data_IF_677859281903
#
_entry.id   IF_677859281903
#
_cell.length_a   1.000
_cell.length_b   1.000
_cell.length_c   1.000
_cell.angle_alpha   90.00
_cell.angle_beta   90.00
_cell.angle_gamma   90.00
#
_symmetry.space_group_name_H-M   'P 1'
#
loop_
_entity.id
_entity.type
_entity.pdbx_description
1 polymer ?
#
# COMPACT_ATOMS: atom_id res chain seq x y z
N UNK A 1 13.26 -23.93 -9.78
CA UNK A 1 11.79 -23.35 -9.19
C UNK A 1 11.42 -23.41 -7.71
N UNK A 2 11.77 -22.36 -6.90
CA UNK A 2 11.75 -22.67 -5.48
C UNK A 2 10.52 -22.87 -4.93
N UNK A 3 9.66 -23.48 -4.10
CA UNK A 3 8.35 -23.65 -3.77
C UNK A 3 8.25 -24.46 -3.00
N UNK A 4 8.27 -24.35 -1.76
CA UNK A 4 7.86 -24.98 -0.45
C UNK A 4 6.67 -24.51 0.05
N UNK A 5 5.28 -25.03 -0.23
CA UNK A 5 4.61 -24.12 0.43
C UNK A 5 3.81 -24.36 1.75
N UNK A 6 4.40 -25.64 2.40
CA UNK A 6 4.26 -26.28 3.64
C UNK A 6 5.06 -27.05 4.26
N UNK A 7 4.57 -27.10 5.77
CA UNK A 7 6.11 -27.76 6.21
C UNK A 7 6.69 -29.02 6.37
N UNK A 8 5.23 -29.68 5.66
CA UNK A 8 5.20 -31.38 5.14
C UNK A 8 5.29 -31.26 4.16
N UNK A 9 5.72 -30.38 3.30
CA UNK A 9 6.05 -30.19 1.66
C UNK A 9 6.98 -31.06 1.18
N UNK A 10 6.97 -32.49 0.49
CA UNK A 10 8.55 -33.01 0.39
C UNK A 10 9.04 -33.03 -0.91
N UNK A 11 8.62 -31.81 -1.76
CA UNK A 11 9.38 -31.99 -2.73
C UNK A 11 10.54 -31.53 -2.76
N UNK A 12 11.16 -31.73 -3.44
CA UNK A 12 12.58 -31.65 -3.61
C UNK A 12 12.99 -30.35 -4.62
N UNK A 13 13.93 -29.75 -3.95
CA UNK A 13 14.20 -28.03 -4.72
C UNK A 13 14.76 -28.90 -5.87
N UNK A 14 14.69 -29.09 -7.25
CA UNK A 14 15.37 -29.51 -8.35
C UNK A 14 16.16 -28.04 -8.78
N UNK A 15 17.50 -28.07 -8.30
CA UNK A 15 18.06 -27.17 -8.99
C UNK A 15 18.49 -27.92 -10.66
N UNK A 16 17.63 -26.71 -11.78
CA UNK A 16 18.33 -26.62 -12.87
C UNK A 16 19.05 -26.67 -13.02
N UNK A 17 20.46 -27.11 -13.62
CA UNK A 17 21.78 -27.14 -13.63
C UNK A 17 21.75 -26.17 -14.90
N UNK A 18 21.22 -24.89 -15.00
CA UNK A 18 22.13 -24.16 -15.94
C UNK A 18 23.52 -24.07 -15.76
N UNK A 19 24.55 -24.36 -16.39
CA UNK A 19 25.99 -24.14 -16.44
C UNK A 19 26.24 -22.65 -16.53
N UNK A 20 26.84 -23.13 -15.10
CA UNK A 20 27.62 -21.19 -14.41
C UNK A 20 26.23 -21.00 -13.11
N UNK A 21 25.13 -21.16 -13.38
CA UNK A 21 24.35 -21.13 -12.24
C UNK A 21 24.60 -21.48 -10.57
N UNK A 22 25.69 -22.76 -10.71
CA UNK A 22 26.04 -22.89 -9.28
C UNK A 22 27.15 -21.79 -9.01
N UNK A 23 28.74 -21.93 -9.93
CA UNK A 23 29.24 -21.08 -9.51
C UNK A 23 28.96 -19.24 -9.58
N UNK A 24 28.50 -19.40 -10.10
CA UNK A 24 27.27 -17.72 -9.91
C UNK A 24 26.94 -17.69 -8.08
N UNK A 25 26.33 -18.30 -7.33
CA UNK A 25 25.83 -18.42 -6.12
C UNK A 25 27.45 -18.83 -5.20
N UNK A 26 28.18 -19.35 -5.72
CA UNK A 26 29.52 -19.37 -4.51
C UNK A 26 30.41 -18.20 -4.83
N UNK A 27 30.40 -17.60 -6.18
CA UNK A 27 31.75 -16.80 -6.46
C UNK A 27 30.62 -15.53 -5.95
N UNK A 28 29.57 -14.84 -6.13
CA UNK A 28 28.88 -13.66 -5.72
C UNK A 28 28.51 -13.81 -4.33
N UNK A 29 27.96 -14.96 -4.11
CA UNK A 29 27.05 -15.36 -2.19
C UNK A 29 28.21 -15.93 -1.49
N UNK A 30 29.19 -16.56 -1.73
CA UNK A 30 30.03 -17.22 -1.22
C UNK A 30 29.22 -17.82 -0.26
N UNK A 31 28.06 -18.36 -0.58
CA UNK A 31 26.85 -19.62 -0.38
C UNK A 31 26.61 -20.72 -1.10
N UNK A 32 26.48 -21.79 -0.66
CA UNK A 32 25.48 -22.86 -2.09
C UNK A 32 24.40 -22.46 -2.07
N UNK A 33 23.97 -22.45 -3.43
CA UNK A 33 22.19 -22.20 -4.03
C UNK A 33 21.42 -22.34 -3.01
N UNK A 34 20.94 -24.02 -2.50
CA UNK A 34 20.41 -24.22 -1.27
C UNK A 34 20.36 -23.24 -0.24
N UNK A 35 21.69 -22.91 0.57
CA UNK A 35 21.45 -21.67 1.46
C UNK A 35 20.68 -20.73 0.72
N UNK A 36 21.21 -20.27 -0.29
CA UNK A 36 20.49 -19.47 -0.67
C UNK A 36 19.35 -19.34 -0.84
N UNK A 37 18.29 -20.17 -1.08
CA UNK A 37 17.22 -20.86 -1.21
C UNK A 37 16.52 -20.92 0.17
N UNK A 38 17.04 -21.53 1.08
CA UNK A 38 16.55 -21.63 2.67
C UNK A 38 17.04 -20.05 2.33
N UNK A 39 17.81 -19.03 2.57
CA UNK A 39 17.75 -17.70 3.41
C UNK A 39 16.41 -16.94 2.78
N UNK A 40 16.05 -17.16 1.28
CA UNK A 40 15.28 -16.50 0.99
C UNK A 40 14.12 -16.85 1.36
N UNK A 41 13.94 -18.33 1.64
CA UNK A 41 12.45 -19.03 2.13
C UNK A 41 12.33 -18.59 3.59
N UNK A 42 13.49 -17.93 4.33
CA UNK A 42 13.58 -17.80 5.60
C UNK A 42 12.95 -16.02 5.54
N UNK A 43 13.61 -15.35 4.78
CA UNK A 43 13.29 -14.25 4.23
C UNK A 43 11.64 -14.23 3.98
N UNK A 44 10.74 -14.95 3.17
CA UNK A 44 9.38 -14.90 2.87
C UNK A 44 8.59 -15.29 4.01
N UNK A 45 9.60 -16.17 5.04
CA UNK A 45 8.49 -16.68 5.85
C UNK A 45 8.86 -15.44 7.15
N UNK A 46 9.87 -14.72 6.92
CA UNK A 46 10.17 -13.66 8.07
C UNK A 46 8.96 -12.62 7.67
N UNK A 47 8.77 -12.37 6.14
CA UNK A 47 7.93 -11.40 5.41
C UNK A 47 6.92 -11.79 6.07
N UNK A 48 6.18 -12.78 5.85
CA UNK A 48 4.52 -13.67 5.80
C UNK A 48 4.69 -13.64 7.64
N UNK A 49 5.34 -13.66 8.29
CA UNK A 49 5.68 -13.55 9.89
C UNK A 49 6.17 -12.41 9.85
N UNK A 50 6.10 -11.28 9.26
CA UNK A 50 6.41 -9.60 9.38
C UNK A 50 5.42 -9.10 10.30
N UNK A 51 4.73 -9.61 11.12
CA UNK A 51 3.23 -9.27 11.87
C UNK A 51 4.35 -9.67 13.09
N UNK A 52 4.98 -10.06 13.23
CA UNK A 52 5.94 -10.45 14.71
C UNK A 52 7.53 -9.65 15.37
N UNK A 53 7.57 -8.62 14.57
CA UNK A 53 7.80 -7.39 15.46
C UNK A 53 6.69 -6.46 14.78
N UNK A 54 6.57 -6.13 16.05
CA UNK A 54 5.05 -5.06 16.13
C UNK A 54 5.31 -3.85 15.31
N UNK A 55 4.26 -4.02 14.57
CA UNK A 55 4.62 -3.51 13.22
C UNK A 55 3.79 -1.98 14.42
N UNK A 56 5.14 -1.15 14.30
CA UNK A 56 4.68 0.21 15.44
C UNK A 56 3.17 0.96 14.91
N UNK A 57 2.91 1.56 15.48
CA UNK A 57 1.91 2.36 14.92
C UNK A 57 1.99 3.05 13.89
N UNK A 58 3.33 3.80 14.43
CA UNK A 58 4.26 4.78 13.46
C UNK A 58 4.74 4.03 12.02
N UNK A 59 5.49 3.50 12.34
CA UNK A 59 5.49 2.19 10.77
C UNK A 59 4.35 2.08 10.10
N UNK A 60 3.62 1.71 10.27
CA UNK A 60 2.47 1.53 9.76
C UNK A 60 1.29 2.77 9.08
N UNK A 61 1.88 3.75 9.93
CA UNK A 61 1.60 5.08 9.74
C UNK A 61 1.76 6.10 8.31
N UNK A 62 3.37 5.50 8.53
CA UNK A 62 4.44 5.51 7.69
C UNK A 62 4.41 5.31 6.15
N UNK A 63 4.06 3.55 5.99
CA UNK A 63 4.35 2.66 4.96
C UNK A 63 3.19 3.14 4.28
N UNK A 64 1.74 3.24 5.27
CA UNK A 64 0.27 3.89 4.68
C UNK A 64 0.56 5.06 3.62
N UNK A 65 1.47 5.99 4.39
CA UNK A 65 1.66 7.62 3.32
C UNK A 65 2.32 7.49 2.65
N UNK A 66 3.55 6.66 2.75
CA UNK A 66 4.40 6.55 1.44
C UNK A 66 3.58 5.71 0.10
N UNK A 67 2.62 4.60 0.73
CA UNK A 67 2.24 4.46 -0.35
C UNK A 67 1.13 5.30 -1.28
N UNK A 68 0.51 5.65 -0.28
CA UNK A 68 -0.46 6.75 -0.71
C UNK A 68 0.55 7.75 -1.57
N UNK A 69 1.38 8.14 -1.40
CA UNK A 69 2.27 9.78 -1.52
C UNK A 69 2.88 9.20 -2.94
N UNK A 70 3.18 7.77 -2.84
CA UNK A 70 4.18 7.39 -4.70
C UNK A 70 3.03 6.77 -5.52
N UNK A 71 1.40 6.69 -4.65
CA UNK A 71 0.70 6.24 -6.25
C UNK A 71 -0.07 7.58 -6.57
N UNK A 72 0.08 8.86 -5.64
CA UNK A 72 0.13 9.71 -6.09
C UNK A 72 0.90 10.69 -7.06
N UNK A 73 2.08 10.30 -6.81
CA UNK A 73 2.98 10.73 -7.43
C UNK A 73 3.24 10.38 -8.91
N UNK A 74 2.80 8.67 -8.94
CA UNK A 74 2.93 8.40 -10.38
C UNK A 74 1.76 8.64 -10.92
N UNK A 75 0.77 8.37 -10.67
CA UNK A 75 -0.63 8.86 -11.34
C UNK A 75 -0.77 10.39 -11.78
N UNK A 76 0.01 11.55 -10.82
CA UNK A 76 0.40 12.73 -11.29
C UNK A 76 1.52 13.06 -12.31
N UNK A 77 2.26 12.15 -12.09
CA UNK A 77 3.77 12.49 -13.42
C UNK A 77 4.78 13.51 -12.25
N UNK A 78 4.35 13.76 -11.21
CA UNK A 78 5.09 14.63 -10.63
C UNK A 78 5.53 14.46 -9.08
N UNK A 79 7.06 15.20 -8.94
CA UNK A 79 7.56 14.17 -7.55
C UNK A 79 6.95 14.74 -6.39
N UNK A 80 6.70 15.93 -6.27
CA UNK A 80 6.44 17.03 -5.12
C UNK A 80 4.87 17.55 -4.65
N UNK A 81 4.34 16.39 -5.48
CA UNK A 81 2.46 16.13 -5.05
C UNK A 81 2.44 15.76 -3.60
N UNK A 82 2.08 16.59 -2.59
CA UNK A 82 1.41 15.64 -1.80
C UNK A 82 0.02 15.71 -0.97
N UNK A 83 -1.05 14.30 -0.58
CA UNK A 83 -2.15 14.93 -0.82
C UNK A 83 -2.73 15.77 0.29
N UNK A 84 -3.86 16.19 0.35
CA UNK A 84 -4.16 17.25 0.95
C UNK A 84 -5.51 16.88 1.79
N UNK A 85 -5.62 16.30 3.13
CA UNK A 85 -6.21 15.57 3.59
C UNK A 85 -8.01 16.40 4.03
N UNK A 86 -7.28 17.79 4.28
CA UNK A 86 -8.49 18.44 4.56
C UNK A 86 -9.37 18.82 3.47
N UNK A 87 -8.87 19.56 2.32
CA UNK A 87 -9.49 19.69 1.23
C UNK A 87 -8.91 19.15 0.18
N UNK A 88 -9.10 17.62 -0.18
CA UNK A 88 -9.39 16.46 -0.64
C UNK A 88 -10.01 16.74 -1.68
N UNK A 89 -11.48 16.88 -1.97
CA UNK A 89 -12.23 17.48 -3.11
C UNK A 89 -11.77 18.34 -4.30
N UNK A 90 -11.20 19.69 -3.67
CA UNK A 90 -11.08 20.87 -3.81
C UNK A 90 -9.78 20.49 -4.25
N UNK A 91 -8.70 20.26 -3.86
CA UNK A 91 -7.06 19.93 -4.31
C UNK A 91 -6.91 18.82 -5.07
N UNK A 92 -7.69 17.69 -4.97
CA UNK A 92 -7.31 16.25 -5.69
C UNK A 92 -8.34 16.02 -6.87
N UNK A 93 -9.22 15.84 -6.54
CA UNK A 93 -10.84 15.31 -7.15
C UNK A 93 -11.01 16.72 -7.80
N UNK A 94 -11.34 17.93 -8.16
CA UNK A 94 -11.65 19.28 -8.79
C UNK A 94 -10.35 19.39 -9.37
N UNK A 95 -9.40 20.21 -8.62
CA UNK A 95 -7.99 20.67 -9.72
C UNK A 95 -7.25 19.62 -10.62
N UNK A 96 -6.81 18.35 -10.18
CA UNK A 96 -6.17 17.13 -10.48
C UNK A 96 -7.06 15.89 -11.26
N UNK A 97 -8.06 16.25 -11.23
CA UNK A 97 -8.93 15.14 -11.79
C UNK A 97 -8.35 13.77 -11.01
N UNK A 98 -8.04 13.51 -10.06
CA UNK A 98 -8.02 12.31 -9.47
C UNK A 98 -8.41 12.18 -8.04
N UNK A 99 -8.60 10.53 -7.65
CA UNK A 99 -9.04 10.57 -6.92
C UNK A 99 -8.73 9.02 -6.23
N UNK A 100 -8.46 8.79 -4.99
CA UNK A 100 -8.38 7.64 -4.43
C UNK A 100 -9.86 6.56 -4.42
N UNK A 101 -10.05 5.37 -4.86
CA UNK A 101 -11.32 4.71 -5.34
C UNK A 101 -10.61 2.96 -4.29
N UNK A 102 -11.71 3.11 -3.52
CA UNK A 102 -11.71 1.44 -3.27
C UNK A 102 -11.00 1.38 -1.58
N UNK A 103 -11.29 3.16 -1.11
CA UNK A 103 -11.01 2.94 0.30
C UNK A 103 -11.36 2.02 1.47
N UNK A 104 -10.89 1.50 2.49
CA UNK A 104 -11.75 0.54 3.12
C UNK A 104 -12.65 1.25 4.37
N UNK A 105 -14.08 0.74 4.35
CA UNK A 105 -15.32 1.51 5.18
C UNK A 105 -14.54 0.84 6.66
N UNK A 106 -14.26 0.78 6.64
CA UNK A 106 -13.51 0.29 8.69
C UNK A 106 -12.63 1.66 8.62
N UNK A 107 -12.22 2.07 7.89
CA UNK A 107 -11.18 2.86 7.76
C UNK A 107 -11.43 4.70 7.75
N UNK A 108 -11.91 5.43 8.92
CA UNK A 108 -11.95 6.87 8.84
C UNK A 108 -11.43 7.49 7.75
N UNK A 109 -11.59 8.52 6.90
CA UNK A 109 -10.76 9.18 5.55
C UNK A 109 -10.52 10.43 6.72
N UNK A 110 -8.79 10.13 7.24
CA UNK A 110 -8.05 11.15 7.96
C UNK A 110 -6.26 10.78 7.50
N UNK A 111 -6.13 12.12 8.00
CA UNK A 111 -4.28 12.13 7.67
C UNK A 111 -3.76 10.81 8.47
N UNK A 112 -2.81 9.90 7.89
CA UNK A 112 -2.53 8.74 8.47
C UNK A 112 -2.05 9.07 10.57
N UNK A 113 -1.26 10.13 10.32
CA UNK A 113 -0.67 10.67 12.26
C UNK A 113 -1.79 10.88 12.72
N UNK A 114 -2.98 11.26 12.29
CA UNK A 114 -4.59 11.32 13.27
C UNK A 114 -4.74 10.09 13.79
N UNK A 115 -4.52 8.46 12.50
CA UNK A 115 -5.07 7.35 12.88
C UNK A 115 -4.42 6.65 13.99
N UNK A 116 -4.87 6.87 15.45
CA UNK A 116 -4.89 5.85 16.59
C UNK A 116 -4.72 4.30 16.33
N UNK A 117 -5.62 4.32 15.46
CA UNK A 117 -5.95 2.54 15.81
C UNK A 117 -5.27 1.63 14.81
N UNK A 118 -4.57 0.49 14.86
CA UNK A 118 -4.10 -0.20 14.43
C UNK A 118 -4.90 -1.13 13.35
N UNK A 119 -5.54 -1.46 14.01
CA UNK A 119 -7.13 -2.77 12.57
C UNK A 119 -7.17 -1.67 11.38
N UNK A 120 -7.89 -0.35 11.80
CA UNK A 120 -7.83 0.34 10.24
C UNK A 120 -6.32 0.56 9.62
N UNK A 121 -5.25 0.86 10.19
CA UNK A 121 -4.35 0.80 9.58
C UNK A 121 -4.00 -0.33 8.58
N UNK A 122 -4.16 -1.40 9.15
CA UNK A 122 -3.57 -2.80 8.39
C UNK A 122 -4.70 -2.99 7.57
N UNK A 123 -6.22 -2.66 7.61
CA UNK A 123 -7.19 -2.98 6.43
C UNK A 123 -6.91 -1.83 5.17
N UNK A 124 -6.46 -0.89 5.78
CA UNK A 124 -5.11 0.46 4.74
C UNK A 124 -4.58 -0.27 3.95
N UNK A 125 -3.45 -0.62 4.59
CA UNK A 125 -2.00 -0.77 3.90
C UNK A 125 -2.57 -2.38 2.92
N UNK A 126 -3.35 -3.55 3.56
CA UNK A 126 -4.06 -4.38 2.68
C UNK A 126 -4.35 -4.31 1.54
N UNK A 127 -5.55 -3.25 1.36
CA UNK A 127 -6.10 -2.59 0.58
C UNK A 127 -5.67 -1.83 -0.51
N UNK A 128 -4.24 -1.18 0.03
CA UNK A 128 -3.64 -0.68 -1.01
C UNK A 128 -2.50 -1.06 -1.70
N UNK A 129 -1.83 -2.64 -1.01
CA UNK A 129 -1.38 -3.52 -1.50
C UNK A 129 -1.59 -4.82 -2.27
N UNK A 130 -3.27 -4.77 -2.14
CA UNK A 130 -3.86 -5.04 -2.82
C UNK A 130 -4.27 -4.43 -4.51
N UNK A 131 -4.41 -3.25 -4.51
CA UNK A 131 -4.82 -2.49 -5.42
C UNK A 131 -6.07 -2.32 -5.43
N UNK A 132 -7.21 -2.90 -4.51
CA UNK A 132 -8.26 -2.33 -4.64
C UNK A 132 -8.64 -0.89 -3.89
N UNK A 133 -7.53 -0.23 -3.27
CA UNK A 133 -7.50 0.81 -2.55
C UNK A 133 -6.34 1.51 -3.76
N UNK A 134 -6.62 2.37 -5.13
CA UNK A 134 -5.63 3.09 -5.31
C UNK A 134 -6.40 4.51 -6.23
N UNK A 135 -5.11 5.06 -6.54
CA UNK A 135 -5.12 6.30 -7.30
C UNK A 135 -5.84 5.94 -8.99
N UNK A 136 -6.67 6.75 -9.37
CA UNK A 136 -7.12 6.76 -10.46
C UNK A 136 -7.51 8.17 -11.33
N UNK A 137 -7.38 8.16 -12.59
CA UNK A 137 -8.10 9.62 -13.15
C UNK A 137 -9.44 9.41 -13.21
N UNK A 138 -10.32 10.58 -12.54
CA UNK A 138 -11.36 10.26 -12.66
C UNK A 138 -12.30 11.02 -14.16
N UNK A 139 -13.28 10.47 -14.61
CA UNK A 139 -14.11 10.80 -15.52
C UNK A 139 -15.17 11.13 -15.06
N UNK A 140 -15.89 12.48 -15.69
CA UNK A 140 -16.43 13.29 -14.84
C UNK A 140 -18.10 12.74 -14.13
N UNK A 141 -18.42 11.46 -14.35
CA UNK A 141 -19.66 10.82 -13.97
C UNK A 141 -18.73 10.24 -12.36
N UNK A 142 -17.39 9.82 -12.61
CA UNK A 142 -17.14 8.87 -11.58
C UNK A 142 -16.58 9.99 -10.24
N UNK A 143 -16.46 11.07 -10.95
CA UNK A 143 -15.85 12.28 -10.08
C UNK A 143 -16.86 13.19 -9.15
N UNK A 144 -18.23 13.11 -10.08
CA UNK A 144 -19.80 13.23 -9.37
C UNK A 144 -20.12 12.36 -8.50
N UNK A 145 -20.04 11.03 -8.56
CA UNK A 145 -19.99 10.04 -7.32
C UNK A 145 -18.90 10.40 -6.29
N UNK A 146 -17.44 9.99 -6.56
CA UNK A 146 -16.69 10.54 -5.37
C UNK A 146 -17.55 11.79 -4.60
N UNK A 147 -17.72 12.63 -4.97
CA UNK A 147 -18.29 13.75 -4.06
C UNK A 147 -19.18 13.67 -3.71
N UNK A 148 -19.88 12.95 -4.13
CA UNK A 148 -21.71 12.36 -3.42
C UNK A 148 -20.70 11.39 -2.86
N UNK A 149 -20.29 10.39 -2.50
CA UNK A 149 -19.89 9.76 -1.38
C UNK A 149 -19.17 10.23 -0.41
N UNK A 150 -17.96 11.09 -0.91
CA UNK A 150 -17.27 11.99 -0.04
C UNK A 150 -18.30 12.93 1.05
N UNK A 151 -18.88 13.52 0.43
CA UNK A 151 -20.35 14.61 1.02
C UNK A 151 -20.70 13.02 2.49
N UNK A 152 -21.48 12.35 1.74
CA UNK A 152 -22.32 11.37 2.79
C UNK A 152 -21.12 11.17 3.87
N UNK A 153 -19.71 11.03 3.71
CA UNK A 153 -18.44 10.60 4.66
C UNK A 153 -18.38 11.26 5.61
N UNK A 154 -18.76 12.71 5.28
CA UNK A 154 -18.65 13.76 6.00
C UNK A 154 -19.48 14.34 6.77
N UNK A 155 -20.70 13.82 6.26
CA UNK A 155 -22.23 13.88 6.92
C UNK A 155 -22.11 13.25 8.23
N UNK A 156 -21.98 11.93 7.66
CA UNK A 156 -21.48 10.86 8.88
C UNK A 156 -20.13 11.02 10.09
N UNK A 157 -19.65 11.87 9.91
CA UNK A 157 -18.37 12.36 10.52
C UNK A 157 -17.02 11.57 10.72
N UNK A 158 -17.14 10.16 9.34
CA UNK A 158 -16.43 9.36 8.80
C UNK A 158 -15.13 10.42 7.70
N UNK A 159 -15.26 11.63 7.31
CA UNK A 159 -14.45 12.35 6.79
C UNK A 159 -14.51 13.72 7.33
N UNK A 160 -13.69 14.58 7.32
CA UNK A 160 -13.78 15.70 7.67
C UNK A 160 -12.88 16.64 6.53
N UNK A 161 -13.95 17.46 6.13
CA UNK A 161 -13.64 18.71 5.21
C UNK A 161 -13.44 20.06 5.59
N UNK A 162 -12.74 20.77 5.63
CA UNK A 162 -13.02 22.37 5.63
C UNK A 162 -14.10 22.88 4.58
N UNK A 163 -15.06 23.39 5.61
CA UNK A 163 -15.83 24.29 4.33
C UNK A 163 -15.51 25.60 4.24
N UNK A 164 -14.84 26.13 3.45
CA UNK A 164 -14.19 27.41 2.97
C UNK A 164 -15.35 28.14 2.92
N UNK A 165 -15.52 29.15 3.89
CA UNK A 165 -16.20 30.31 3.54
C UNK A 165 -16.12 30.92 2.40
N UNK A 166 -17.34 30.77 1.42
CA UNK A 166 -16.98 31.84 0.47
C UNK A 166 -16.82 33.57 1.34
N UNK A 167 -15.93 33.58 0.66
CA UNK A 167 -15.66 35.69 0.74
C UNK A 167 -16.87 35.99 -0.59
N UNK A 168 -17.89 36.71 0.73
CA UNK A 168 -18.49 37.42 0.22
C UNK A 168 -17.89 38.32 -0.69
#
# INVERSE_FOLDING_TARGET
MFSRGHVHDTSCSVSIESWGALDFFQEVFKKDPTDVATLFELWVISCEKGTTGGDTLQEMQHDCTQMIKTGLQQITKKTKVTMNYENYINSMVIEKNVGLVGWPKSTTFKRMSKQSAIKPLRALRDALRSGECRWKVLKPSEREHLIANFNDMVEKGEATEKVQKKKA
#
